data_IF_017894164652
#
_entry.id   IF_017894164652
#
_cell.length_a   1.000
_cell.length_b   1.000
_cell.length_c   1.000
_cell.angle_alpha   90.00
_cell.angle_beta   90.00
_cell.angle_gamma   90.00
#
_symmetry.space_group_name_H-M   'P 1'
#
loop_
_entity.id
_entity.type
_entity.pdbx_description
1 polymer ?
#
# COMPACT_ATOMS: atom_id res chain seq x y z
N UNK A 1 30.66 11.82 41.56
CA UNK A 1 31.36 11.73 40.14
C UNK A 1 30.26 10.19 40.28
N UNK A 2 29.18 9.90 39.76
CA UNK A 2 28.10 8.57 40.01
C UNK A 2 29.16 7.88 39.09
N UNK A 3 28.91 6.46 39.45
CA UNK A 3 29.14 5.64 38.60
C UNK A 3 28.82 5.41 37.49
N UNK A 4 29.55 5.30 36.27
CA UNK A 4 29.39 5.49 34.79
C UNK A 4 28.48 3.35 34.78
N UNK A 5 27.35 3.05 34.40
CA UNK A 5 26.89 2.08 34.04
C UNK A 5 26.75 1.79 32.11
N UNK A 6 27.10 0.73 32.12
CA UNK A 6 27.44 0.27 30.53
C UNK A 6 26.40 -0.81 30.13
N UNK A 7 25.48 -0.99 29.63
CA UNK A 7 24.64 -2.17 29.25
C UNK A 7 24.83 -2.92 27.85
N UNK A 8 25.00 -3.80 27.61
CA UNK A 8 25.15 -4.35 26.09
C UNK A 8 23.71 -5.74 26.17
N UNK A 9 23.05 -5.44 25.42
CA UNK A 9 22.33 -6.40 24.77
C UNK A 9 22.25 -7.15 23.43
N UNK A 10 22.46 -8.22 23.31
CA UNK A 10 22.82 -8.60 21.84
C UNK A 10 21.73 -10.10 21.71
N UNK A 11 21.15 -9.77 20.55
CA UNK A 11 20.10 -10.14 20.22
C UNK A 11 19.80 -11.29 19.21
N UNK A 12 19.88 -12.32 18.77
CA UNK A 12 20.12 -12.74 17.54
C UNK A 12 19.12 -13.68 17.21
N UNK A 13 18.08 -14.47 16.16
CA UNK A 13 17.10 -15.00 15.94
C UNK A 13 17.27 -15.39 14.65
N UNK A 14 16.19 -16.52 13.88
CA UNK A 14 15.77 -17.19 13.13
C UNK A 14 14.01 -17.01 13.01
N UNK A 15 13.72 -17.27 11.47
CA UNK A 15 12.16 -17.15 11.64
C UNK A 15 12.07 -17.44 10.22
N UNK A 16 10.73 -18.70 10.06
CA UNK A 16 10.57 -19.39 8.76
C UNK A 16 9.32 -19.27 8.96
N UNK A 17 8.37 -18.89 7.23
CA UNK A 17 7.30 -18.62 7.19
C UNK A 17 7.04 -19.74 5.89
N UNK A 18 5.49 -20.18 5.94
CA UNK A 18 5.18 -21.38 4.82
C UNK A 18 3.88 -21.04 5.03
N UNK A 19 3.49 -19.79 3.29
CA UNK A 19 2.28 -19.84 2.95
C UNK A 19 1.77 -20.66 2.12
N UNK A 20 0.29 -21.32 2.06
CA UNK A 20 0.16 -22.31 1.18
C UNK A 20 -1.69 -21.71 1.05
N UNK A 21 -1.92 -21.21 -0.49
CA UNK A 21 -2.72 -20.57 -0.82
C UNK A 21 -3.72 -22.06 -2.04
N UNK A 22 -4.59 -22.59 -1.42
CA UNK A 22 -5.06 -23.48 -2.36
C UNK A 22 -6.86 -22.78 -2.72
N UNK A 23 -6.79 -22.61 -3.73
CA UNK A 23 -8.37 -21.85 -4.36
C UNK A 23 -9.11 -23.10 -5.29
N UNK A 24 -9.89 -23.58 -4.68
CA UNK A 24 -11.06 -24.66 -5.65
C UNK A 24 -12.54 -24.36 -5.60
N UNK A 25 -12.79 -24.31 -7.05
CA UNK A 25 -14.37 -23.81 -7.03
C UNK A 25 -15.04 -24.56 -8.37
N UNK A 26 -16.03 -24.44 -8.61
CA UNK A 26 -16.64 -24.62 -10.15
C UNK A 26 -17.74 -24.14 -10.05
N UNK A 27 -18.25 -23.59 -11.70
CA UNK A 27 -19.07 -22.89 -12.13
C UNK A 27 -19.76 -23.53 -13.17
N UNK A 28 -21.06 -23.86 -14.07
CA UNK A 28 -21.82 -23.94 -14.72
C UNK A 28 -23.20 -23.39 -15.48
N UNK A 29 -23.57 -23.91 -16.24
CA UNK A 29 -24.64 -23.97 -17.02
C UNK A 29 -25.80 -24.71 -17.19
N UNK A 30 -26.76 -24.70 -17.33
CA UNK A 30 -27.44 -25.70 -18.31
C UNK A 30 -28.43 -26.33 -17.06
N UNK A 31 -29.26 -25.89 -16.21
CA UNK A 31 -29.72 -26.79 -15.58
C UNK A 31 -30.95 -27.92 -16.15
N UNK A 32 -30.98 -29.60 -15.99
CA UNK A 32 -31.99 -29.97 -17.16
C UNK A 32 -33.41 -30.20 -17.03
N UNK A 33 -33.63 -29.24 -15.59
CA UNK A 33 -34.97 -29.05 -15.32
C UNK A 33 -35.32 -27.90 -13.76
N UNK A 34 -36.46 -27.54 -14.16
CA UNK A 34 -36.82 -26.69 -12.43
C UNK A 34 -36.34 -27.16 -11.52
N UNK A 35 -35.83 -26.52 -9.88
CA UNK A 35 -35.22 -27.11 -8.94
C UNK A 35 -34.56 -28.40 -8.57
N UNK A 36 -33.96 -28.35 -9.78
CA UNK A 36 -32.16 -28.94 -9.71
C UNK A 36 -31.19 -27.72 -9.41
N UNK A 37 -30.69 -27.82 -8.14
CA UNK A 37 -29.81 -26.09 -8.05
C UNK A 37 -28.53 -26.57 -7.68
N UNK A 38 -28.00 -27.81 -8.21
CA UNK A 38 -26.64 -28.25 -7.69
C UNK A 38 -26.04 -28.28 -8.56
N UNK A 39 -24.42 -28.19 -8.50
CA UNK A 39 -23.10 -27.79 -9.73
C UNK A 39 -23.38 -28.97 -10.48
N UNK A 40 -23.54 -30.17 -9.69
CA UNK A 40 -23.93 -31.59 -10.26
C UNK A 40 -24.87 -31.80 -11.24
N UNK A 41 -25.56 -31.08 -11.28
CA UNK A 41 -26.82 -30.96 -12.24
C UNK A 41 -27.02 -30.36 -13.19
N UNK A 42 -25.36 -29.69 -13.25
CA UNK A 42 -25.06 -28.79 -14.91
C UNK A 42 -24.93 -29.56 -15.70
N UNK A 43 -25.67 -29.42 -17.23
CA UNK A 43 -24.87 -30.18 -18.71
C UNK A 43 -23.17 -29.59 -18.92
N UNK A 44 -23.08 -27.92 -18.32
CA UNK A 44 -21.91 -27.40 -19.00
C UNK A 44 -20.95 -27.05 -17.49
N UNK A 45 -20.49 -27.92 -16.96
CA UNK A 45 -19.24 -27.90 -15.62
C UNK A 45 -18.26 -27.70 -16.13
N UNK A 46 -18.05 -26.42 -15.11
CA UNK A 46 -16.22 -25.96 -15.22
C UNK A 46 -15.74 -26.10 -13.56
N UNK A 47 -14.75 -26.64 -13.53
CA UNK A 47 -13.61 -26.76 -12.02
C UNK A 47 -12.38 -25.90 -12.19
N UNK A 48 -12.26 -25.21 -11.55
CA UNK A 48 -10.99 -24.53 -11.23
C UNK A 48 -10.33 -24.99 -10.12
N UNK A 49 -8.78 -25.08 -9.97
CA UNK A 49 -8.37 -25.30 -8.68
C UNK A 49 -6.73 -24.25 -8.99
N UNK A 50 -6.57 -23.87 -8.05
CA UNK A 50 -5.28 -23.15 -7.78
C UNK A 50 -4.13 -23.13 -6.69
N UNK A 51 -3.28 -23.67 -6.91
CA UNK A 51 -2.41 -23.91 -5.76
C UNK A 51 -1.09 -23.43 -5.81
N UNK A 52 -0.91 -22.59 -4.38
CA UNK A 52 0.61 -21.53 -4.58
C UNK A 52 1.31 -21.63 -3.07
N UNK A 53 2.78 -22.14 -3.08
CA UNK A 53 3.02 -22.42 -1.93
C UNK A 53 4.52 -21.35 -1.92
N UNK A 54 4.64 -20.56 -1.02
CA UNK A 54 5.59 -19.48 -0.40
C UNK A 54 6.69 -19.55 0.56
N UNK A 55 7.34 -19.99 0.40
CA UNK A 55 8.65 -20.66 1.63
C UNK A 55 9.28 -19.23 1.85
N UNK A 56 9.77 -18.72 2.81
CA UNK A 56 10.19 -17.81 3.35
C UNK A 56 11.34 -18.05 4.96
N UNK A 57 12.10 -17.83 4.98
CA UNK A 57 13.40 -18.32 6.12
C UNK A 57 14.09 -17.12 6.00
N UNK A 58 14.59 -16.41 7.20
CA UNK A 58 15.28 -15.42 7.52
C UNK A 58 16.04 -15.56 8.92
N UNK A 59 16.81 -14.74 9.42
CA UNK A 59 17.91 -14.49 9.95
C UNK A 59 17.77 -13.29 10.71
N UNK A 60 17.93 -12.80 11.65
CA UNK A 60 18.51 -11.24 12.33
C UNK A 60 19.67 -11.26 13.36
N UNK A 61 20.27 -10.12 13.66
CA UNK A 61 21.23 -9.59 14.60
C UNK A 61 20.96 -8.49 15.12
N UNK A 62 20.72 -7.96 16.16
CA UNK A 62 21.06 -6.29 16.73
C UNK A 62 21.51 -6.59 17.92
N UNK A 63 22.27 -5.57 17.94
CA UNK A 63 23.18 -4.77 19.57
C UNK A 63 22.19 -3.79 20.16
N UNK A 64 22.28 -4.01 21.16
CA UNK A 64 21.42 -2.71 21.91
C UNK A 64 22.40 -2.04 22.84
N UNK A 65 22.94 -1.24 22.70
CA UNK A 65 24.00 -0.68 23.96
C UNK A 65 23.12 0.47 25.09
N UNK A 66 23.04 0.61 26.23
CA UNK A 66 22.60 1.47 27.25
C UNK A 66 23.79 2.28 27.63
N UNK A 67 23.50 3.32 27.92
CA UNK A 67 24.29 3.86 29.43
C UNK A 67 23.59 4.91 29.86
N UNK A 68 24.10 4.48 31.08
CA UNK A 68 23.26 4.99 32.58
C UNK A 68 22.04 5.04 32.87
N UNK A 69 21.25 4.21 32.14
CA UNK A 69 19.88 3.96 31.84
C UNK A 69 19.40 5.16 30.97
N UNK A 70 20.00 6.29 30.01
CA UNK A 70 18.90 7.26 30.06
C UNK A 70 19.38 7.11 28.21
N UNK A 71 20.40 6.59 27.99
CA UNK A 71 20.73 6.84 26.59
C UNK A 71 20.91 5.23 26.18
N UNK A 72 20.03 5.22 24.98
CA UNK A 72 20.08 3.51 24.36
C UNK A 72 20.35 3.76 22.65
N UNK A 73 21.39 3.03 22.56
CA UNK A 73 21.77 3.03 20.98
C UNK A 73 21.31 1.82 20.64
N UNK A 74 20.72 1.19 19.38
CA UNK A 74 20.48 -0.14 19.03
C UNK A 74 20.82 0.32 17.28
N UNK A 75 22.00 -1.08 16.75
CA UNK A 75 22.22 -1.29 15.65
C UNK A 75 21.83 -2.73 15.09
N UNK A 76 21.32 -3.09 13.73
CA UNK A 76 21.22 -4.70 13.71
C UNK A 76 20.81 -4.72 11.76
N UNK A 77 20.42 -5.38 12.04
CA UNK A 77 19.99 -5.97 10.45
C UNK A 77 18.95 -7.32 10.52
N UNK A 78 18.49 -7.96 9.17
CA UNK A 78 17.89 -8.91 9.02
C UNK A 78 18.27 -9.47 7.28
N UNK A 79 18.33 -10.39 7.48
CA UNK A 79 18.50 -11.45 5.99
C UNK A 79 17.05 -12.29 5.78
N UNK A 80 16.30 -12.15 4.40
CA UNK A 80 15.33 -12.63 3.97
C UNK A 80 15.80 -12.97 2.79
N UNK A 81 15.60 -14.74 2.52
CA UNK A 81 15.15 -15.48 1.12
C UNK A 81 13.70 -15.75 1.29
N UNK A 82 12.87 -15.36 -0.48
CA UNK A 82 11.96 -15.75 -0.60
C UNK A 82 11.94 -16.85 -1.65
N UNK A 83 11.52 -18.00 -1.70
CA UNK A 83 10.95 -19.23 -2.65
C UNK A 83 10.70 -18.37 -4.08
N UNK A 84 9.86 -17.51 -3.84
CA UNK A 84 9.85 -16.45 -5.58
C UNK A 84 10.41 -16.05 -6.03
N UNK A 85 12.16 -16.25 -5.54
CA UNK A 85 13.09 -16.12 -6.31
C UNK A 85 13.52 -16.87 -7.04
N UNK A 86 12.80 -18.24 -6.72
CA UNK A 86 13.21 -19.19 -7.54
C UNK A 86 14.92 -20.31 -7.05
N UNK A 87 15.68 -21.00 -7.75
CA UNK A 87 16.92 -21.39 -7.05
C UNK A 87 17.65 -21.17 -7.17
N UNK A 88 18.07 -19.28 -7.56
CA UNK A 88 18.80 -18.64 -7.24
C UNK A 88 18.57 -17.99 -6.26
N UNK A 89 19.05 -18.14 -4.68
CA UNK A 89 18.49 -17.94 -3.54
C UNK A 89 19.11 -17.11 -3.26
N UNK A 90 18.51 -15.72 -3.52
CA UNK A 90 19.11 -14.53 -3.44
C UNK A 90 18.17 -13.74 -1.82
N UNK A 91 19.45 -13.82 -0.98
CA UNK A 91 19.32 -13.26 0.57
C UNK A 91 18.78 -11.61 0.21
N UNK A 92 17.97 -11.09 0.92
CA UNK A 92 18.58 -9.88 1.05
C UNK A 92 18.63 -9.27 2.23
N UNK A 93 19.26 -8.30 2.49
CA UNK A 93 19.37 -7.89 3.66
C UNK A 93 19.02 -6.65 3.80
N UNK A 94 18.39 -6.17 4.98
CA UNK A 94 17.66 -5.02 5.82
C UNK A 94 18.52 -4.22 6.78
N UNK A 95 18.96 -3.52 7.10
CA UNK A 95 19.87 -3.09 7.86
C UNK A 95 19.07 -1.91 8.78
N UNK A 96 18.66 -1.79 9.88
CA UNK A 96 18.03 -0.83 11.06
C UNK A 96 19.76 -0.33 11.73
N UNK A 97 19.08 1.00 12.30
CA UNK A 97 19.66 1.91 13.81
C UNK A 97 18.38 2.29 13.86
N UNK A 98 18.63 3.09 15.75
CA UNK A 98 18.23 3.71 16.12
C UNK A 98 18.59 4.21 17.62
N UNK A 99 17.97 5.37 18.29
CA UNK A 99 18.86 6.07 19.02
C UNK A 99 17.65 6.92 20.00
N UNK A 100 18.09 6.21 21.24
CA UNK A 100 16.56 7.21 22.36
C UNK A 100 17.53 7.47 23.20
N UNK A 101 17.03 8.76 23.54
CA UNK A 101 17.81 9.38 24.79
C UNK A 101 16.78 9.92 25.90
N UNK A 102 16.31 9.62 26.92
CA UNK A 102 15.88 10.17 28.06
C UNK A 102 15.68 11.04 28.75
N UNK A 103 16.30 12.00 28.41
CA UNK A 103 16.84 13.41 29.48
C UNK A 103 16.26 13.63 30.92
N UNK A 104 14.97 13.40 31.14
CA UNK A 104 14.32 12.99 31.83
C UNK A 104 14.85 12.29 33.72
N UNK A 105 15.32 10.78 32.84
CA UNK A 105 16.13 9.81 33.80
C UNK A 105 17.45 10.17 33.94
N UNK A 106 18.04 11.25 33.51
CA UNK A 106 19.38 11.35 33.82
C UNK A 106 19.61 13.16 33.77
N UNK A 107 20.79 13.88 33.54
CA UNK A 107 20.87 15.13 33.77
C UNK A 107 20.33 16.01 35.12
N UNK A 108 20.25 15.35 35.85
CA UNK A 108 19.18 15.84 37.39
C UNK A 108 18.49 16.60 37.14
N UNK A 109 17.73 15.89 36.02
CA UNK A 109 16.20 16.66 36.19
C UNK A 109 15.14 16.99 36.77
N UNK A 110 14.91 18.23 36.71
CA UNK A 110 13.95 19.05 38.26
C UNK A 110 13.08 19.83 37.63
N UNK A 111 11.96 19.25 36.92
CA UNK A 111 11.00 20.10 36.29
C UNK A 111 9.55 19.59 37.02
N UNK A 112 9.09 20.52 37.89
CA UNK A 112 7.24 20.38 38.56
C UNK A 112 6.41 20.09 37.67
N UNK A 113 6.61 20.48 35.63
CA UNK A 113 5.78 20.51 34.92
C UNK A 113 6.12 19.27 34.01
N UNK A 114 6.95 18.49 34.31
CA UNK A 114 7.21 17.35 32.31
C UNK A 114 8.28 16.68 33.55
N UNK A 115 7.53 15.26 33.80
CA UNK A 115 8.17 14.22 34.43
C UNK A 115 8.89 13.45 33.71
N UNK A 116 8.61 13.31 32.26
CA UNK A 116 9.33 12.51 31.25
C UNK A 116 9.28 12.81 30.32
N UNK A 117 10.36 12.92 29.67
CA UNK A 117 10.71 13.58 28.55
C UNK A 117 11.73 12.93 27.67
N UNK A 118 11.15 11.53 26.80
CA UNK A 118 11.87 11.18 25.83
C UNK A 118 12.72 11.81 24.55
N UNK A 119 13.25 12.13 23.63
CA UNK A 119 13.37 12.16 22.20
C UNK A 119 14.30 10.38 21.62
N UNK A 120 13.42 10.44 20.57
CA UNK A 120 14.10 9.08 19.76
C UNK A 120 14.42 9.28 18.07
N UNK A 121 14.91 8.85 17.35
CA UNK A 121 15.20 8.77 16.17
C UNK A 121 15.50 7.60 15.57
N UNK A 122 15.11 6.88 14.77
CA UNK A 122 15.19 5.75 14.03
C UNK A 122 15.37 5.52 12.48
N UNK A 123 16.23 4.62 11.91
CA UNK A 123 16.22 4.59 10.57
C UNK A 123 16.05 2.94 10.11
N UNK A 124 15.35 2.34 9.08
CA UNK A 124 15.13 0.83 9.13
C UNK A 124 14.89 0.78 7.44
N UNK A 125 15.30 0.08 6.91
CA UNK A 125 14.94 -0.67 5.50
C UNK A 125 13.97 -2.33 6.16
N UNK A 126 13.25 -1.92 4.92
CA UNK A 126 11.98 -3.53 4.81
C UNK A 126 12.08 -3.78 2.95
N UNK A 127 11.23 -4.68 2.69
CA UNK A 127 11.55 -5.02 1.50
C UNK A 127 9.92 -6.32 1.23
N UNK A 128 9.18 -6.43 0.20
CA UNK A 128 8.18 -6.84 -0.12
C UNK A 128 8.81 -7.35 -1.43
N UNK A 129 8.52 -9.13 -1.59
CA UNK A 129 8.89 -9.65 -2.45
C UNK A 129 8.06 -10.09 -3.46
N UNK A 130 8.52 -10.30 -4.82
CA UNK A 130 7.57 -10.48 -6.04
C UNK A 130 6.88 -11.96 -5.35
N UNK A 131 5.53 -12.28 -6.33
CA UNK A 131 4.96 -13.17 -5.80
C UNK A 131 5.65 -14.79 -6.68
N UNK A 132 4.93 -15.77 -6.66
CA UNK A 132 5.51 -16.97 -6.83
C UNK A 132 5.47 -16.81 -8.49
N UNK A 133 6.65 -17.27 -9.14
CA UNK A 133 6.71 -17.53 -10.41
C UNK A 133 6.50 -16.09 -11.18
N UNK A 134 6.37 -15.37 -10.56
CA UNK A 134 6.53 -13.68 -11.21
C UNK A 134 7.81 -13.53 -12.50
N UNK A 135 8.99 -14.08 -11.97
CA UNK A 135 9.95 -14.47 -12.87
C UNK A 135 9.83 -15.15 -14.12
N UNK A 136 9.40 -16.33 -14.19
CA UNK A 136 9.43 -17.04 -15.08
C UNK A 136 8.53 -16.66 -16.03
N UNK A 137 8.73 -16.74 -17.27
CA UNK A 137 7.87 -17.28 -18.31
C UNK A 137 6.90 -18.16 -18.09
N UNK A 138 5.74 -18.21 -17.96
CA UNK A 138 4.43 -19.06 -18.12
C UNK A 138 3.56 -19.15 -19.16
N UNK A 139 2.90 -20.65 -19.09
CA UNK A 139 2.04 -20.43 -19.80
C UNK A 139 0.60 -21.55 -19.04
N UNK A 140 -0.80 -21.02 -19.47
CA UNK A 140 -1.77 -21.43 -19.05
C UNK A 140 -2.60 -22.66 -19.63
N UNK A 141 -2.76 -23.22 -19.10
CA UNK A 141 -3.90 -24.77 -20.04
C UNK A 141 -4.88 -24.27 -20.47
N UNK A 142 -4.97 -24.80 -21.76
CA UNK A 142 -6.57 -24.48 -23.05
C UNK A 142 -7.41 -25.60 -22.92
N UNK A 143 -8.14 -25.86 -22.36
CA UNK A 143 -8.77 -27.15 -23.08
C UNK A 143 -9.57 -26.49 -24.34
N UNK A 144 -9.87 -27.32 -25.08
CA UNK A 144 -10.44 -27.09 -26.86
C UNK A 144 -11.16 -28.55 -26.87
N UNK A 145 -11.98 -28.06 -27.68
CA UNK A 145 -12.99 -29.06 -28.47
C UNK A 145 -11.99 -30.29 -29.08
N UNK A 146 -10.93 -29.80 -29.62
CA UNK A 146 -10.06 -30.73 -30.58
C UNK A 146 -8.87 -31.24 -29.76
N UNK A 147 -8.40 -30.57 -28.42
CA UNK A 147 -7.78 -31.38 -27.74
C UNK A 147 -7.18 -30.17 -26.71
N UNK A 148 -6.52 -30.66 -25.88
CA UNK A 148 -5.82 -29.33 -24.89
C UNK A 148 -4.63 -28.45 -25.47
N UNK A 149 -4.09 -27.59 -25.08
CA UNK A 149 -3.53 -26.68 -25.60
C UNK A 149 -2.81 -25.74 -24.24
N UNK A 150 -1.99 -25.01 -24.69
CA UNK A 150 -1.57 -23.72 -23.39
C UNK A 150 -1.68 -22.68 -25.00
N UNK A 151 -1.70 -21.63 -23.66
CA UNK A 151 -1.67 -20.32 -24.12
C UNK A 151 -0.65 -19.17 -23.30
N UNK A 152 0.09 -18.73 -23.48
CA UNK A 152 1.09 -17.75 -22.99
C UNK A 152 0.16 -16.29 -21.81
N UNK A 153 0.83 -16.90 -20.69
CA UNK A 153 0.05 -16.37 -19.23
C UNK A 153 1.33 -15.02 -18.53
N UNK A 154 2.24 -15.84 -18.18
CA UNK A 154 3.06 -14.67 -17.13
C UNK A 154 4.51 -14.80 -18.53
N UNK A 155 4.93 -13.25 -18.85
CA UNK A 155 6.35 -13.08 -19.74
C UNK A 155 7.13 -13.33 -18.34
N UNK A 156 7.27 -13.13 -17.40
CA UNK A 156 8.39 -13.75 -16.78
C UNK A 156 9.71 -12.00 -16.59
N UNK A 157 10.23 -11.96 -15.49
CA UNK A 157 11.39 -10.92 -15.56
C UNK A 157 12.25 -11.36 -14.67
N UNK A 158 13.39 -12.01 -15.49
CA UNK A 158 14.39 -12.29 -14.35
C UNK A 158 15.60 -11.95 -13.39
N UNK A 159 14.67 -10.15 -13.86
CA UNK A 159 15.52 -9.27 -13.18
C UNK A 159 15.04 -8.52 -11.94
N UNK A 160 13.69 -9.31 -11.62
CA UNK A 160 12.83 -8.75 -10.23
C UNK A 160 13.74 -9.31 -9.03
N UNK A 161 13.78 -8.13 -7.86
CA UNK A 161 14.19 -7.59 -6.78
C UNK A 161 13.24 -7.42 -6.09
N UNK A 162 13.68 -7.60 -4.47
CA UNK A 162 12.71 -6.86 -3.89
C UNK A 162 12.29 -5.60 -3.82
N UNK A 163 11.30 -5.26 -3.38
CA UNK A 163 11.04 -3.56 -3.53
C UNK A 163 11.78 -3.32 -2.05
N UNK A 164 12.08 -2.13 -1.88
CA UNK A 164 12.58 -1.63 -0.85
C UNK A 164 12.23 -0.40 -0.05
N UNK A 165 11.42 -0.82 1.36
CA UNK A 165 11.12 0.53 1.66
C UNK A 165 12.54 1.07 2.46
N UNK A 166 13.07 2.29 2.75
CA UNK A 166 13.76 3.13 3.30
C UNK A 166 12.64 3.75 4.20
N UNK A 167 12.82 3.84 5.78
CA UNK A 167 12.07 4.76 7.01
C UNK A 167 12.14 5.68 7.67
N UNK A 168 12.58 6.78 7.46
CA UNK A 168 13.48 7.53 8.75
C UNK A 168 12.59 8.46 9.70
N UNK A 169 12.21 7.97 11.12
CA UNK A 169 11.43 7.94 12.35
C UNK A 169 12.04 9.03 13.43
N UNK A 170 11.52 9.61 13.94
CA UNK A 170 11.70 10.65 14.63
C UNK A 170 10.35 11.12 15.65
N UNK A 171 10.56 10.73 16.81
CA UNK A 171 9.85 10.97 17.88
C UNK A 171 9.77 11.23 19.12
N UNK A 172 9.04 11.62 19.86
CA UNK A 172 9.55 12.74 21.62
C UNK A 172 8.14 12.17 22.17
N UNK A 173 8.34 11.85 23.51
CA UNK A 173 7.69 11.59 24.64
C UNK A 173 7.44 12.32 25.44
N UNK A 174 6.52 13.06 25.64
CA UNK A 174 6.19 14.21 27.04
C UNK A 174 5.65 13.57 27.95
N UNK A 175 5.72 13.30 29.34
CA UNK A 175 5.04 13.14 30.03
C UNK A 175 4.82 14.46 31.30
N UNK A 176 3.57 14.97 31.33
CA UNK A 176 3.35 15.76 32.27
C UNK A 176 2.87 15.52 33.62
N UNK A 177 2.57 16.18 35.00
CA UNK A 177 2.46 15.58 36.58
C UNK A 177 2.69 14.52 36.80
N UNK A 178 3.63 14.21 36.74
CA UNK A 178 4.03 12.99 37.29
C UNK A 178 3.31 11.81 36.14
N UNK A 179 3.85 12.04 34.94
CA UNK A 179 2.88 11.40 34.06
C UNK A 179 1.13 10.93 34.36
N UNK A 180 0.49 12.03 34.39
CA UNK A 180 -0.98 11.84 34.53
C UNK A 180 -1.35 12.15 33.01
N UNK A 181 -0.60 13.04 32.26
CA UNK A 181 -1.00 13.24 31.01
C UNK A 181 0.37 12.80 30.32
N UNK A 182 0.09 12.71 29.03
CA UNK A 182 0.94 11.85 28.64
C UNK A 182 0.91 12.24 26.88
N UNK A 183 2.01 13.05 26.27
CA UNK A 183 1.96 13.82 24.48
C UNK A 183 2.83 12.49 23.62
N UNK A 184 2.42 12.07 22.88
CA UNK A 184 3.85 11.37 21.97
C UNK A 184 3.35 11.63 21.02
N UNK A 185 4.35 12.47 19.60
CA UNK A 185 4.32 12.50 18.69
C UNK A 185 5.84 12.43 18.07
N UNK A 186 5.06 11.67 16.68
CA UNK A 186 5.80 10.89 15.63
C UNK A 186 5.80 11.62 14.26
N UNK A 187 6.79 11.90 13.87
CA UNK A 187 7.32 12.36 12.58
C UNK A 187 7.88 11.43 10.98
N UNK A 188 7.65 10.91 10.30
CA UNK A 188 8.13 9.68 9.20
C UNK A 188 8.14 9.90 8.33
N UNK A 189 9.14 9.46 7.61
CA UNK A 189 9.68 9.84 5.94
C UNK A 189 9.57 8.36 5.73
N UNK A 190 8.98 8.08 4.20
CA UNK A 190 9.41 6.72 3.80
C UNK A 190 9.64 6.73 2.33
N UNK A 191 10.82 6.18 1.70
CA UNK A 191 10.58 6.13 0.78
C UNK A 191 10.79 4.63 0.03
N UNK A 192 10.30 4.35 -0.90
CA UNK A 192 10.26 3.08 -1.69
C UNK A 192 10.82 3.23 -2.80
N UNK A 193 11.87 2.25 -3.31
CA UNK A 193 12.78 2.52 -4.32
C UNK A 193 12.52 0.65 -5.09
N UNK A 194 12.40 0.94 -6.41
CA UNK A 194 12.37 -0.43 -6.58
C UNK A 194 11.03 -1.15 -6.73
N UNK A 195 9.71 0.01 -6.63
CA UNK A 195 8.44 -0.64 -6.33
C UNK A 195 8.19 -1.25 -7.66
N UNK A 196 7.61 -2.35 -7.30
CA UNK A 196 6.91 -3.83 -8.20
C UNK A 196 5.73 -3.29 -8.78
N UNK A 197 5.64 -3.26 -9.99
CA UNK A 197 4.85 -2.50 -10.62
C UNK A 197 3.77 -3.83 -12.24
N UNK A 198 2.79 -3.86 -11.39
CA UNK A 198 2.14 -4.86 -12.47
C UNK A 198 1.99 -3.83 -13.68
N UNK A 199 2.54 -3.75 -15.13
CA UNK A 199 2.43 -2.85 -16.17
C UNK A 199 2.17 -3.68 -17.26
N UNK A 200 1.18 -3.84 -18.56
CA UNK A 200 0.71 -3.89 -19.19
C UNK A 200 2.36 -3.85 -20.50
N UNK A 201 2.25 -4.82 -21.53
CA UNK A 201 3.51 -4.53 -22.81
C UNK A 201 2.71 -4.97 -23.98
N UNK A 202 3.18 -4.31 -25.14
CA UNK A 202 2.68 -4.17 -26.14
C UNK A 202 1.69 -6.06 -26.78
N UNK A 203 0.76 -5.73 -27.04
CA UNK A 203 0.62 -7.31 -27.02
C UNK A 203 0.76 -7.84 -28.01
N UNK A 204 1.54 -7.55 -29.05
CA UNK A 204 1.89 -8.06 -30.56
C UNK A 204 3.46 -8.91 -29.79
N UNK A 205 3.57 -9.01 -28.41
CA UNK A 205 4.80 -9.88 -27.91
C UNK A 205 4.21 -10.88 -27.76
N UNK A 206 2.51 -11.33 -27.96
CA UNK A 206 1.89 -12.58 -27.37
C UNK A 206 1.61 -12.96 -26.20
N UNK A 207 1.94 -11.92 -25.61
CA UNK A 207 1.08 -12.06 -23.55
C UNK A 207 0.23 -10.81 -23.56
N UNK A 208 -1.12 -10.89 -22.91
CA UNK A 208 -1.80 -9.81 -23.09
C UNK A 208 -1.73 -9.91 -21.47
N UNK A 209 -1.44 -10.13 -20.39
CA UNK A 209 -1.54 -9.91 -19.05
C UNK A 209 -0.28 -9.36 -18.82
N UNK A 210 -0.74 -8.66 -17.45
CA UNK A 210 0.39 -7.35 -17.02
C UNK A 210 1.49 -8.28 -16.35
N UNK A 211 2.73 -7.21 -16.63
CA UNK A 211 3.50 -8.27 -16.15
C UNK A 211 4.52 -7.02 -15.01
N UNK A 212 5.00 -7.89 -13.99
CA UNK A 212 5.33 -7.21 -12.78
C UNK A 212 6.69 -7.04 -12.93
N UNK A 213 6.86 -5.60 -12.48
CA UNK A 213 8.87 -4.99 -13.00
C UNK A 213 9.05 -4.12 -11.72
N UNK A 214 10.11 -4.22 -11.27
CA UNK A 214 11.08 -3.10 -10.34
C UNK A 214 10.99 -1.84 -11.16
N UNK A 215 9.86 -0.96 -11.13
CA UNK A 215 10.10 0.47 -12.14
C UNK A 215 9.45 1.80 -11.49
N UNK A 216 8.78 1.60 -10.09
CA UNK A 216 8.03 2.40 -9.40
C UNK A 216 8.79 2.93 -8.26
N UNK A 217 8.63 4.37 -8.18
CA UNK A 217 9.32 5.01 -6.92
C UNK A 217 8.45 5.84 -6.20
N UNK A 218 8.13 5.73 -4.68
CA UNK A 218 6.85 6.27 -3.98
C UNK A 218 7.82 6.73 -2.81
N UNK A 219 7.46 8.04 -2.51
CA UNK A 219 7.32 8.53 -1.25
C UNK A 219 6.27 9.34 -0.38
N UNK A 220 6.84 8.66 0.77
CA UNK A 220 5.27 9.29 1.49
C UNK A 220 6.12 9.76 2.75
N UNK A 221 5.02 10.87 3.78
CA UNK A 221 5.48 11.17 5.10
C UNK A 221 4.68 11.25 5.73
N UNK A 222 4.59 11.30 7.26
CA UNK A 222 3.26 11.54 8.11
C UNK A 222 3.71 11.86 9.57
N UNK A 223 2.39 12.31 10.07
CA UNK A 223 2.89 13.14 11.52
C UNK A 223 1.76 12.14 12.33
N UNK A 224 2.12 11.89 13.22
CA UNK A 224 0.97 11.35 14.46
C UNK A 224 1.31 11.48 15.53
N UNK A 225 0.04 11.69 16.22
CA UNK A 225 0.12 12.72 17.57
C UNK A 225 -1.05 11.50 18.53
N UNK A 226 -0.69 11.02 19.83
CA UNK A 226 -1.52 10.92 20.99
C UNK A 226 -1.18 11.52 22.02
N UNK A 227 -2.15 12.16 22.42
CA UNK A 227 -2.79 12.43 24.04
C UNK A 227 -3.36 11.65 24.90
N UNK A 228 -2.86 11.52 25.87
CA UNK A 228 -3.98 11.11 26.86
C UNK A 228 -3.49 11.30 27.87
N UNK A 229 -4.55 11.55 29.04
CA UNK A 229 -4.16 11.54 30.46
C UNK A 229 -5.71 11.70 31.07
N UNK A 230 -5.30 11.39 32.57
CA UNK A 230 -6.92 11.50 33.84
C UNK A 230 -7.09 13.17 33.91
N UNK A 231 -8.28 13.48 33.72
CA UNK A 231 -9.13 14.76 33.89
C UNK A 231 -9.36 14.51 35.05
N UNK A 232 -10.06 13.83 36.22
CA UNK A 232 -10.62 13.50 37.15
C UNK A 232 -10.02 12.90 37.66
N UNK A 233 -8.85 12.35 39.20
CA UNK A 233 -8.93 10.85 39.75
C UNK A 233 -9.11 10.99 41.28
N UNK A 234 -10.46 10.92 41.33
CA UNK A 234 -11.18 10.69 42.79
C UNK A 234 -11.38 9.39 43.16
N UNK A 235 -11.39 8.95 44.73
CA UNK A 235 -12.32 7.46 45.06
C UNK A 235 -13.18 7.35 44.36
N UNK A 236 -14.42 7.68 44.05
CA UNK A 236 -15.47 7.14 43.55
C UNK A 236 -15.47 7.65 41.63
N UNK A 237 -15.13 8.57 41.62
CA UNK A 237 -14.83 8.69 39.87
C UNK A 237 -13.73 8.74 39.28
N UNK A 238 -13.38 8.23 37.91
CA UNK A 238 -12.15 8.73 37.44
C UNK A 238 -12.47 8.86 36.01
N UNK A 239 -12.21 10.02 35.28
CA UNK A 239 -12.23 10.20 33.92
C UNK A 239 -11.19 10.27 33.04
N UNK A 240 -10.73 9.45 32.26
CA UNK A 240 -9.29 9.75 31.22
C UNK A 240 -9.86 10.07 30.08
N UNK A 241 -9.14 10.65 29.20
CA UNK A 241 -9.28 11.18 27.69
C UNK A 241 -8.26 10.56 26.95
N UNK A 242 -8.46 9.93 26.07
CA UNK A 242 -7.47 9.62 24.85
C UNK A 242 -7.61 10.63 23.67
N UNK A 243 -7.06 11.17 22.81
CA UNK A 243 -6.99 11.60 21.74
C UNK A 243 -6.22 11.76 20.82
N UNK A 244 -6.14 10.59 19.27
CA UNK A 244 -5.46 10.80 18.26
C UNK A 244 -5.19 10.83 16.95
N UNK A 245 -4.80 11.52 16.42
CA UNK A 245 -4.45 12.49 15.22
C UNK A 245 -3.45 11.49 14.17
N UNK A 246 -3.83 11.56 13.05
CA UNK A 246 -2.13 10.94 12.20
C UNK A 246 -2.69 12.24 10.77
N UNK A 247 -1.62 12.27 10.19
CA UNK A 247 -1.76 13.15 8.88
C UNK A 247 -0.63 12.23 8.14
N UNK A 248 -1.33 11.71 6.26
CA UNK A 248 0.02 10.95 5.94
C UNK A 248 -0.34 11.93 4.58
N UNK A 249 0.82 11.76 3.91
CA UNK A 249 0.79 12.42 2.59
C UNK A 249 1.99 11.61 1.58
N UNK A 250 1.71 10.81 0.68
CA UNK A 250 2.33 10.11 -0.30
C UNK A 250 2.23 10.56 -1.97
N UNK A 251 3.26 10.36 -2.77
CA UNK A 251 3.13 10.61 -4.05
C UNK A 251 4.14 9.64 -4.57
N UNK A 252 3.56 9.33 -5.72
CA UNK A 252 4.36 8.35 -6.89
C UNK A 252 5.33 8.99 -7.53
N UNK A 253 6.54 8.85 -7.51
CA UNK A 253 7.58 9.97 -7.95
C UNK A 253 8.28 9.61 -9.06
N UNK A 254 7.79 8.13 -9.80
CA UNK A 254 8.94 7.53 -10.71
C UNK A 254 7.51 6.26 -11.01
N UNK A 255 7.27 5.92 -12.04
CA UNK A 255 6.59 5.23 -12.92
C UNK A 255 7.45 4.07 -14.40
N UNK A 256 9.08 4.37 -14.23
CA UNK A 256 9.66 3.93 -14.96
C UNK A 256 9.50 4.00 -16.32
N UNK A 257 8.76 4.97 -16.76
CA UNK A 257 8.08 5.87 -18.16
C UNK A 257 7.19 4.72 -18.73
N UNK A 258 6.20 3.92 -17.47
CA UNK A 258 5.05 3.07 -17.48
C UNK A 258 4.32 4.69 -18.38
N UNK A 259 3.06 3.90 -19.00
CA UNK A 259 1.89 4.77 -18.90
C UNK A 259 0.70 4.99 -17.58
N UNK A 260 0.23 5.95 -17.46
CA UNK A 260 -1.15 5.73 -16.44
C UNK A 260 -1.71 4.52 -16.14
N UNK A 261 -1.43 3.89 -14.86
CA UNK A 261 -1.86 2.38 -14.58
C UNK A 261 -3.57 2.22 -13.57
N UNK A 262 -4.09 1.63 -14.26
CA UNK A 262 -5.54 1.76 -13.75
C UNK A 262 -5.03 0.71 -12.25
N UNK A 263 -6.03 1.60 -11.28
CA UNK A 263 -6.09 0.71 -9.95
C UNK A 263 -6.98 -0.38 -9.65
N UNK A 264 -6.82 -1.48 -9.05
CA UNK A 264 -7.82 -2.22 -8.68
C UNK A 264 -8.74 -2.80 -9.27
N UNK A 265 -9.08 -3.39 -10.27
CA UNK A 265 -9.64 -3.97 -11.45
C UNK A 265 -11.35 -3.30 -11.21
N UNK A 266 -11.41 -2.12 -10.75
CA UNK A 266 -12.40 -0.83 -10.50
C UNK A 266 -13.31 -1.02 -11.72
N UNK A 267 -14.56 -1.14 -11.54
CA UNK A 267 -15.73 -0.44 -12.28
C UNK A 267 -14.69 0.05 -13.41
N UNK A 268 -15.02 0.11 -15.09
CA UNK A 268 -14.32 0.84 -15.74
C UNK A 268 -14.69 2.04 -15.93
N UNK A 269 -15.41 2.91 -14.82
CA UNK A 269 -15.65 4.70 -14.96
C UNK A 269 -15.48 4.67 -13.63
N UNK A 270 -14.68 4.10 -13.06
CA UNK A 270 -14.26 4.33 -11.91
C UNK A 270 -12.77 4.78 -12.54
N UNK A 271 -12.01 6.30 -12.35
CA UNK A 271 -11.13 7.05 -12.89
C UNK A 271 -9.90 6.79 -12.16
N UNK A 272 -9.56 5.91 -11.27
CA UNK A 272 -8.54 5.98 -10.20
C UNK A 272 -7.23 5.34 -11.17
N UNK A 273 -6.12 5.94 -11.15
CA UNK A 273 -5.05 5.68 -11.35
C UNK A 273 -3.46 6.05 -10.56
N UNK A 274 -2.45 4.91 -11.15
CA UNK A 274 -1.60 5.41 -10.44
C UNK A 274 -1.08 6.02 -11.32
N UNK A 275 -0.70 7.48 -11.12
CA UNK A 275 0.09 8.60 -11.84
C UNK A 275 1.42 9.21 -11.20
N UNK A 276 2.37 9.38 -11.87
CA UNK A 276 3.85 9.95 -11.16
C UNK A 276 3.33 11.47 -11.05
N UNK A 277 3.59 12.46 -9.61
CA UNK A 277 3.08 13.41 -8.93
C UNK A 277 2.24 13.88 -8.41
N UNK A 278 1.40 12.40 -8.70
CA UNK A 278 -0.11 11.93 -7.37
C UNK A 278 0.46 11.67 -6.35
N UNK A 279 -0.81 10.95 -5.11
CA UNK A 279 -0.81 10.10 -4.71
C UNK A 279 -1.63 9.03 -5.73
N UNK A 280 -0.74 7.82 -4.79
CA UNK A 280 -1.23 6.24 -4.91
C UNK A 280 -3.42 6.36 -5.18
N UNK A 281 -3.31 6.09 -5.99
CA UNK A 281 -5.21 5.87 -6.50
C UNK A 281 -5.88 7.29 -6.77
N UNK A 282 -5.27 8.06 -6.71
CA UNK A 282 -6.22 9.50 -7.18
C UNK A 282 -7.21 9.35 -8.16
N UNK A 283 -8.00 9.94 -7.70
CA UNK A 283 -9.11 10.16 -8.94
C UNK A 283 -8.78 10.84 -10.26
N UNK A 284 -9.06 10.86 -11.17
CA UNK A 284 -8.91 11.39 -12.37
C UNK A 284 -10.29 11.40 -13.07
N UNK A 285 -10.61 12.72 -12.82
CA UNK A 285 -12.03 13.05 -13.58
C UNK A 285 -12.06 14.35 -14.74
N UNK A 286 -12.50 14.15 -15.36
CA UNK A 286 -13.11 15.50 -15.94
C UNK A 286 -13.55 16.62 -14.87
N UNK A 287 -12.96 17.85 -15.00
CA UNK A 287 -13.62 18.38 -13.92
C UNK A 287 -14.58 19.80 -14.72
N UNK A 288 -16.01 19.58 -13.90
CA UNK A 288 -17.13 20.20 -14.88
C UNK A 288 -16.54 21.43 -14.73
N UNK A 289 -17.27 22.40 -16.01
CA UNK A 289 -17.17 23.67 -15.96
C UNK A 289 -17.67 24.45 -14.86
N UNK A 290 -17.60 25.82 -14.01
CA UNK A 290 -18.49 26.51 -13.42
C UNK A 290 -18.88 27.11 -14.19
N UNK A 291 -20.29 26.75 -14.40
CA UNK A 291 -21.29 27.61 -15.26
C UNK A 291 -22.75 27.77 -14.41
N UNK A 292 -23.62 27.75 -14.77
CA UNK A 292 -25.20 27.97 -14.28
C UNK A 292 -25.93 26.42 -14.55
N UNK A 293 -25.02 26.42 -16.44
CA UNK A 293 -25.98 24.70 -16.50
C UNK A 293 -24.68 24.36 -17.12
N UNK A 294 -24.03 23.30 -16.91
CA UNK A 294 -23.04 22.03 -16.74
C UNK A 294 -23.30 21.31 -18.05
N UNK A 295 -24.10 21.55 -19.10
CA UNK A 295 -24.45 20.78 -19.91
C UNK A 295 -23.94 21.05 -21.40
N UNK A 296 -23.06 19.70 -22.31
CA UNK A 296 -22.86 20.35 -23.49
C UNK A 296 -23.49 19.97 -24.59
N UNK A 297 -25.22 20.31 -24.69
CA UNK A 297 -25.97 19.73 -25.88
C UNK A 297 -26.03 19.72 -27.46
N UNK A 298 -24.96 20.60 -27.59
CA UNK A 298 -24.29 20.97 -29.33
C UNK A 298 -23.34 20.75 -29.72
N UNK A 299 -21.84 20.25 -28.61
CA UNK A 299 -20.91 19.75 -28.77
C UNK A 299 -20.53 21.03 -29.03
N UNK A 300 -20.77 22.24 -28.79
CA UNK A 300 -20.49 23.19 -29.14
C UNK A 300 -19.29 23.95 -27.97
N UNK A 301 -18.80 23.31 -26.79
CA UNK A 301 -18.28 23.57 -25.28
C UNK A 301 -18.80 25.12 -24.73
N UNK A 302 -19.75 24.75 -25.03
CA UNK A 302 -20.55 26.43 -24.37
C UNK A 302 -22.07 25.97 -23.23
N UNK A 303 -22.28 27.04 -22.63
CA UNK A 303 -23.16 26.58 -21.97
C UNK A 303 -24.54 27.23 -22.17
N UNK A 304 -25.32 26.18 -22.53
CA UNK A 304 -26.64 26.41 -23.33
C UNK A 304 -27.66 27.17 -22.39
N UNK A 305 -28.49 28.03 -23.21
CA UNK A 305 -29.02 28.83 -22.81
C UNK A 305 -30.22 28.01 -21.59
N UNK A 306 -31.42 28.76 -21.00
CA UNK A 306 -31.92 28.28 -20.05
C UNK A 306 -33.08 27.44 -20.98
N UNK A 307 -33.70 27.81 -21.83
CA UNK A 307 -34.79 27.09 -22.73
C UNK A 307 -34.10 26.24 -23.47
N UNK A 308 -32.93 26.18 -24.11
CA UNK A 308 -32.51 25.01 -24.66
C UNK A 308 -32.28 24.13 -23.58
N UNK A 309 -32.02 24.00 -22.58
CA UNK A 309 -31.65 23.26 -21.42
C UNK A 309 -33.21 22.61 -21.18
N UNK A 310 -34.22 23.69 -20.88
CA UNK A 310 -35.58 23.10 -20.32
C UNK A 310 -36.32 21.69 -21.67
N UNK A 311 -36.09 22.79 -22.73
CA UNK A 311 -36.03 21.78 -24.57
C UNK A 311 -35.50 19.52 -24.22
N UNK A 312 -33.92 20.38 -23.82
CA UNK A 312 -33.19 18.86 -23.55
C UNK A 312 -33.70 17.95 -22.95
N UNK A 313 -34.54 18.48 -21.79
CA UNK A 313 -35.45 17.18 -20.58
C UNK A 313 -36.68 17.44 -21.27
N UNK A 314 -37.27 18.23 -21.74
CA UNK A 314 -38.60 17.74 -21.61
C UNK A 314 -39.03 16.48 -22.62
N UNK A 315 -38.15 15.75 -23.35
CA UNK A 315 -38.15 14.30 -23.63
C UNK A 315 -37.49 13.65 -23.31
N UNK A 316 -37.77 12.22 -23.61
CA UNK A 316 -36.33 11.08 -23.38
C UNK A 316 -35.03 11.43 -24.01
N UNK A 317 -34.54 11.63 -23.41
CA UNK A 317 -33.00 11.57 -23.45
C UNK A 317 -32.27 10.24 -23.64
N UNK A 318 -30.96 9.93 -24.50
CA UNK A 318 -30.58 8.82 -24.09
C UNK A 318 -29.35 8.77 -23.30
N UNK A 319 -28.90 8.10 -21.64
CA UNK A 319 -28.10 8.07 -21.31
C UNK A 319 -26.94 8.52 -22.02
N UNK A 320 -26.70 7.98 -23.16
CA UNK A 320 -25.41 7.54 -23.99
C UNK A 320 -24.59 9.09 -24.56
N UNK A 321 -26.27 9.93 -24.55
CA UNK A 321 -25.68 11.34 -25.35
C UNK A 321 -25.78 12.22 -24.60
N UNK A 322 -25.99 12.29 -22.95
CA UNK A 322 -25.48 13.55 -21.66
C UNK A 322 -23.85 13.57 -21.87
N UNK A 323 -23.88 14.67 -22.22
CA UNK A 323 -21.82 15.34 -22.50
C UNK A 323 -22.35 16.19 -21.08
N UNK A 324 -21.65 15.96 -20.38
CA UNK A 324 -21.83 17.19 -18.75
C UNK A 324 -20.14 18.26 -19.42
N UNK A 325 -20.82 20.20 -19.52
CA UNK A 325 -19.70 21.29 -20.02
C UNK A 325 -18.42 20.75 -18.93
N UNK A 326 -17.45 20.46 -19.53
CA UNK A 326 -16.00 20.40 -18.85
C UNK A 326 -14.93 21.36 -18.90
N UNK A 327 -14.30 21.57 -18.34
CA UNK A 327 -13.10 22.63 -18.31
C UNK A 327 -12.02 21.55 -19.12
N UNK A 328 -11.85 22.60 -19.94
CA UNK A 328 -10.69 22.10 -20.72
C UNK A 328 -11.35 20.92 -21.79
N UNK A 329 -12.51 20.86 -22.32
CA UNK A 329 -13.36 20.12 -23.26
C UNK A 329 -12.62 19.63 -24.28
N UNK A 330 -11.98 18.73 -24.22
CA UNK A 330 -10.96 18.29 -25.17
C UNK A 330 -12.25 17.31 -25.81
N UNK A 331 -12.65 17.36 -27.45
CA UNK A 331 -13.27 16.69 -28.44
C UNK A 331 -11.60 15.92 -28.33
N UNK A 332 -11.60 15.26 -28.09
CA UNK A 332 -9.98 14.27 -28.47
C UNK A 332 -10.25 13.72 -29.54
N UNK A 333 -10.56 14.72 -30.67
CA UNK A 333 -10.51 14.48 -32.47
C UNK A 333 -10.75 15.89 -33.27
N UNK A 334 -10.17 17.43 -32.41
CA UNK A 334 -9.63 17.87 -32.70
C UNK A 334 -8.59 19.11 -31.60
#
# INVERSE_FOLDING_TARGET
>A
MGDMTFENTLLFGGQGFLRQNQYAGGSGRDFPGPGLETLSALANEGSFESWVRVVQIGGYVQDQIGWNDWVFATVGGRWDANSAFGSEFSTAFYPKASLSVIPSQGLEWNSDLISTFRIRGAVGQSGLQPGAFDKFTTFSPQPSEEGPGVQPANLGNAGLKPEVSTEWEFGTEIGMFDDTWSLDMTYWTRNVADALVARRYPVTGGFTQTQLSNIGSLDAWGMELNLQGSLIQTESVSLNVFANGAYLNEMITDMGGAPPLKTGNTYPRYRNFLLQGYAPASFFGAKTADVAIPLNIDGTCTEPSQAAALEYFAGPVDPSSFKPLAIGNSDFNK
#
